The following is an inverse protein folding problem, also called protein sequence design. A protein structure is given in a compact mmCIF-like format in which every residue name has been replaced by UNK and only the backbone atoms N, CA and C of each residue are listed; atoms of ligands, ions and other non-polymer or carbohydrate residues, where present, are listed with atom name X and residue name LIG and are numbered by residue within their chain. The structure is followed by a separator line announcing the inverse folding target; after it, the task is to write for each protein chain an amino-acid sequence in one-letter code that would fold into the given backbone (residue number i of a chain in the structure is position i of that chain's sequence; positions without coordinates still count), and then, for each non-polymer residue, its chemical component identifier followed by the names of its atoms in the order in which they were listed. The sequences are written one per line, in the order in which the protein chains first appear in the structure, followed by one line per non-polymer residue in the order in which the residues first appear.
data_IF_500702001217
#
_entry.id   IF_500702001217
#
_cell.length_a   1.000
_cell.length_b   1.000
_cell.length_c   1.000
_cell.angle_alpha   90.00
_cell.angle_beta   90.00
_cell.angle_gamma   90.00
#
_symmetry.space_group_name_H-M   'P 1'
#
loop_
_entity.id
_entity.type
_entity.pdbx_description
1 polymer ?
#
# COMPACT_ATOMS: atom_id res chain seq x y z
N UNK A 1 -14.57 -17.35 22.75
CA UNK A 1 -13.19 -17.66 22.62
C UNK A 1 -13.11 -18.78 21.76
N UNK A 2 -12.15 -18.67 20.72
CA UNK A 2 -12.05 -19.99 19.39
C UNK A 2 -11.34 -20.83 20.38
N UNK A 3 -11.14 -22.22 20.03
CA UNK A 3 -10.46 -23.04 20.63
C UNK A 3 -9.22 -22.92 20.07
N UNK A 4 -8.02 -23.67 20.92
CA UNK A 4 -7.06 -24.04 20.36
C UNK A 4 -6.93 -25.20 19.61
N UNK A 5 -5.46 -25.32 18.52
CA UNK A 5 -5.75 -26.72 18.07
C UNK A 5 -5.20 -27.86 18.99
N UNK A 6 -4.84 -27.73 20.03
CA UNK A 6 -4.41 -28.58 21.38
C UNK A 6 -5.87 -29.20 22.18
N UNK A 7 -6.53 -28.32 22.03
CA UNK A 7 -7.88 -28.44 22.60
C UNK A 7 -8.65 -29.36 21.97
N UNK A 8 -8.67 -30.03 20.89
CA UNK A 8 -8.93 -31.27 20.25
C UNK A 8 -8.00 -32.30 20.13
N UNK A 9 -8.93 -33.86 19.82
CA UNK A 9 -8.46 -34.87 20.19
C UNK A 9 -7.48 -35.25 18.64
N UNK A 10 -8.09 -35.27 17.76
CA UNK A 10 -7.46 -35.29 16.35
C UNK A 10 -7.31 -34.19 15.61
N UNK A 11 -6.71 -33.80 14.33
CA UNK A 11 -6.43 -33.18 13.39
C UNK A 11 -7.44 -32.86 12.73
N UNK A 12 -7.97 -33.65 12.18
CA UNK A 12 -9.69 -33.37 11.22
C UNK A 12 -10.33 -32.98 12.51
N UNK A 13 -11.03 -32.91 13.49
CA UNK A 13 -11.58 -32.53 14.08
C UNK A 13 -11.63 -31.00 14.67
N UNK A 14 -10.10 -30.83 14.88
CA UNK A 14 -9.81 -29.02 15.09
C UNK A 14 -10.00 -28.51 13.48
N UNK A 15 -9.84 -29.22 12.50
CA UNK A 15 -9.87 -28.59 10.73
C UNK A 15 -11.71 -28.35 10.70
N UNK A 16 -12.61 -29.34 11.38
CA UNK A 16 -13.50 -29.20 10.93
C UNK A 16 -14.25 -28.26 11.64
N UNK A 17 -13.96 -28.00 12.63
CA UNK A 17 -14.03 -27.08 14.10
C UNK A 17 -13.94 -25.58 12.89
N UNK A 18 -12.46 -25.37 12.96
CA UNK A 18 -12.65 -24.14 12.33
C UNK A 18 -13.45 -24.11 10.90
N UNK A 19 -12.84 -24.67 10.01
CA UNK A 19 -13.75 -24.86 9.03
C UNK A 19 -15.08 -24.40 9.03
N UNK A 20 -16.06 -24.95 9.47
CA UNK A 20 -17.42 -24.77 9.87
C UNK A 20 -17.35 -22.96 10.79
N UNK A 21 -16.36 -22.97 11.45
CA UNK A 21 -16.44 -21.62 12.76
C UNK A 21 -16.57 -20.43 11.40
N UNK A 22 -15.49 -20.50 10.44
CA UNK A 22 -15.43 -19.65 9.87
C UNK A 22 -16.45 -19.31 8.16
N UNK A 23 -16.69 -20.53 7.91
CA UNK A 23 -18.03 -20.73 7.05
C UNK A 23 -19.31 -19.51 7.47
N UNK A 24 -19.31 -19.98 8.90
CA UNK A 24 -20.71 -19.27 9.93
C UNK A 24 -20.02 -17.64 9.58
N UNK A 25 -18.88 -17.29 10.18
CA UNK A 25 -18.61 -16.04 10.69
C UNK A 25 -17.72 -15.35 9.82
N UNK A 26 -17.52 -15.97 8.54
CA UNK A 26 -16.84 -15.46 7.42
C UNK A 26 -15.60 -14.48 7.09
N UNK A 27 -15.00 -13.82 6.58
CA UNK A 27 -13.57 -13.49 6.98
C UNK A 27 -13.29 -12.83 7.73
N UNK A 28 -12.50 -12.86 9.03
CA UNK A 28 -12.03 -12.22 9.76
C UNK A 28 -11.39 -11.00 9.50
N UNK A 29 -11.82 -9.55 9.14
CA UNK A 29 -11.90 -8.77 8.98
C UNK A 29 -10.97 -7.91 9.97
N UNK A 30 -10.31 -6.69 9.95
CA UNK A 30 -9.64 -5.88 10.57
C UNK A 30 -11.01 -5.00 10.74
N UNK A 31 -10.93 -4.98 12.55
CA UNK A 31 -12.15 -4.06 13.08
C UNK A 31 -11.58 -2.77 13.86
N UNK A 32 -12.60 -1.79 13.47
CA UNK A 32 -12.09 -0.41 13.96
C UNK A 32 -12.39 -0.46 15.65
N UNK A 33 -13.00 -1.23 16.63
CA UNK A 33 -12.77 -1.60 17.80
C UNK A 33 -11.65 -1.95 18.11
N UNK A 34 -10.73 -2.67 17.45
CA UNK A 34 -10.03 -3.29 18.13
C UNK A 34 -8.37 -2.24 18.38
N UNK A 35 -8.90 -1.19 17.32
CA UNK A 35 -7.72 0.23 18.01
C UNK A 35 -8.16 1.36 17.98
N UNK A 36 -7.17 2.03 19.00
CA UNK A 36 -6.83 3.48 19.45
C UNK A 36 -7.03 4.39 18.37
N UNK A 37 -7.49 5.30 17.60
CA UNK A 37 -6.69 6.05 16.25
C UNK A 37 -5.55 7.32 17.25
N UNK A 38 -5.91 7.12 18.15
CA UNK A 38 -4.67 8.30 19.01
C UNK A 38 -3.75 7.03 18.97
N UNK A 39 -3.86 6.15 19.27
CA UNK A 39 -2.30 5.51 19.72
C UNK A 39 -1.56 4.63 18.67
N UNK A 40 -2.64 4.45 17.54
CA UNK A 40 -2.24 4.49 16.44
C UNK A 40 -1.53 5.36 15.37
N UNK A 41 -2.21 6.94 15.36
CA UNK A 41 -1.08 7.67 15.16
C UNK A 41 0.14 8.13 15.89
N UNK A 42 -0.08 8.11 17.32
CA UNK A 42 0.86 8.33 18.17
C UNK A 42 2.26 7.42 18.04
N UNK A 43 1.99 5.85 17.69
CA UNK A 43 2.96 5.34 17.27
C UNK A 43 3.68 5.16 16.10
N UNK A 44 3.10 5.75 14.83
CA UNK A 44 3.60 6.08 13.80
C UNK A 44 4.32 7.59 13.75
N UNK A 45 3.87 8.72 14.94
CA UNK A 45 4.73 9.44 15.23
C UNK A 45 6.01 9.04 16.06
N UNK A 46 6.09 7.93 17.18
CA UNK A 46 7.12 7.91 17.83
C UNK A 46 7.70 6.97 16.65
N UNK A 47 7.70 6.83 15.92
CA UNK A 47 9.01 5.79 15.25
C UNK A 47 10.27 6.69 14.41
N UNK A 48 11.26 6.27 15.20
CA UNK A 48 12.68 6.89 15.10
C UNK A 48 12.96 6.26 13.21
N UNK A 49 13.79 7.57 12.72
CA UNK A 49 14.24 7.58 11.60
C UNK A 49 15.58 6.26 11.68
N UNK A 50 15.88 6.12 12.61
CA UNK A 50 17.06 4.70 12.92
C UNK A 50 16.24 3.28 12.76
N UNK A 51 14.92 3.27 12.77
CA UNK A 51 14.37 2.23 12.84
C UNK A 51 13.82 2.04 11.08
N UNK A 52 13.91 3.07 10.55
CA UNK A 52 13.27 2.64 9.44
C UNK A 52 15.04 2.82 8.37
N UNK A 53 16.11 3.41 8.47
CA UNK A 53 16.91 3.73 7.62
C UNK A 53 18.27 2.09 7.94
N UNK A 54 18.30 1.72 6.66
CA UNK A 54 19.07 0.65 6.62
C UNK A 54 20.58 0.78 6.37
N UNK A 55 20.66 -0.50 5.58
CA UNK A 55 22.78 -0.28 5.30
C UNK A 55 22.22 0.14 3.46
N UNK A 56 22.86 0.47 2.87
CA UNK A 56 23.30 1.09 1.80
C UNK A 56 21.56 1.36 0.59
N UNK A 57 21.64 2.67 1.10
CA UNK A 57 20.36 3.02 1.25
C UNK A 57 19.14 2.65 1.12
N UNK A 58 19.09 1.77 1.98
CA UNK A 58 17.86 0.95 2.24
C UNK A 58 16.97 1.10 3.58
N UNK A 59 15.37 0.82 3.27
CA UNK A 59 14.36 1.77 3.78
C UNK A 59 13.99 0.38 4.41
N UNK A 60 13.51 0.14 5.84
CA UNK A 60 13.10 -1.23 6.27
C UNK A 60 11.68 -1.16 6.88
N UNK A 61 10.77 -1.50 6.33
CA UNK A 61 9.16 -2.03 6.43
C UNK A 61 9.12 -1.78 8.13
N UNK A 62 8.59 -0.93 8.36
CA UNK A 62 7.83 -1.24 10.14
C UNK A 62 6.17 -1.17 10.29
N UNK A 63 5.50 -2.10 10.39
CA UNK A 63 4.57 -2.44 10.19
C UNK A 63 3.57 -1.82 10.93
N UNK A 64 3.62 -0.49 11.54
CA UNK A 64 2.80 0.57 12.64
C UNK A 64 2.09 0.72 11.85
N UNK A 65 0.91 0.93 12.27
CA UNK A 65 -0.60 1.79 11.28
C UNK A 65 -0.60 0.79 10.89
N UNK A 66 -0.19 -0.18 9.56
CA UNK A 66 -0.54 -0.97 8.91
C UNK A 66 -1.95 -1.77 8.86
N UNK A 67 -1.94 -2.50 10.11
CA UNK A 67 -3.54 -3.08 10.58
C UNK A 67 -4.33 -2.26 11.09
N UNK A 68 -4.38 -1.16 11.43
CA UNK A 68 -5.82 -0.19 11.45
C UNK A 68 -6.19 0.76 9.95
N UNK A 69 -5.13 0.75 9.37
CA UNK A 69 -5.08 1.22 7.92
C UNK A 69 -6.50 0.30 7.00
N UNK A 70 -6.26 -0.69 7.61
CA UNK A 70 -7.19 -1.55 7.04
C UNK A 70 -8.58 -1.79 7.06
N UNK A 71 -8.75 -1.41 8.42
CA UNK A 71 -10.23 -0.99 8.81
C UNK A 71 -10.91 -0.03 7.82
N UNK A 72 -10.59 1.13 7.46
CA UNK A 72 -10.71 1.77 6.30
C UNK A 72 -11.30 1.36 5.06
N UNK A 73 -10.43 0.04 4.54
CA UNK A 73 -10.47 -0.23 3.23
C UNK A 73 -11.16 -1.92 3.39
N UNK A 74 -12.26 -2.11 3.68
CA UNK A 74 -12.32 -3.46 4.17
C UNK A 74 -12.76 -4.06 2.33
N UNK A 75 -12.50 -3.36 1.18
CA UNK A 75 -12.64 -4.29 0.08
C UNK A 75 -11.85 -4.63 -0.42
N UNK A 76 -10.49 -4.17 0.28
CA UNK A 76 -9.20 -5.09 -0.18
C UNK A 76 -8.77 -6.92 -0.42
N UNK A 77 -9.95 -7.23 0.31
CA UNK A 77 -9.82 -8.59 -0.19
C UNK A 77 -10.89 -8.98 -1.12
N UNK A 78 -11.30 -7.91 -2.51
CA UNK A 78 -11.74 -8.18 -3.15
C UNK A 78 -11.05 -7.97 -4.66
N UNK A 79 -9.48 -7.33 -4.37
CA UNK A 79 -8.49 -7.02 -5.13
C UNK A 79 -7.49 -8.12 -4.69
N UNK A 80 -7.13 -8.48 -6.30
CA UNK A 80 -6.38 -9.84 -7.06
C UNK A 80 -4.86 -8.63 -7.21
N UNK A 81 -4.38 -10.03 -7.88
CA UNK A 81 -2.88 -9.97 -8.41
C UNK A 81 -3.22 -10.17 -9.76
N UNK A 82 -2.43 -9.81 -10.98
CA UNK A 82 -2.64 -10.52 -12.67
C UNK A 82 -2.83 -12.28 -12.13
N UNK A 83 -3.73 -12.68 -12.79
CA UNK A 83 -3.53 -13.98 -13.01
C UNK A 83 -4.16 -15.10 -11.53
N UNK A 84 -4.24 -14.30 -10.48
CA UNK A 84 -4.70 -14.62 -9.43
C UNK A 84 -6.26 -14.67 -8.62
N UNK A 85 -6.53 -15.03 -7.78
CA UNK A 85 -7.94 -15.39 -6.85
C UNK A 85 -7.66 -14.23 -5.80
N UNK A 86 -9.02 -13.20 -6.02
CA UNK A 86 -8.99 -12.77 -4.62
C UNK A 86 -8.80 -13.61 -3.35
N UNK A 87 -8.80 -12.74 -2.04
CA UNK A 87 -9.07 -13.83 -0.91
C UNK A 87 -10.00 -13.93 -0.50
N UNK A 88 -11.45 -13.19 -1.01
CA UNK A 88 -12.60 -13.46 -1.26
C UNK A 88 -13.11 -14.79 -1.87
N UNK A 89 -12.21 -14.71 -3.05
CA UNK A 89 -12.56 -15.90 -4.06
C UNK A 89 -12.03 -16.96 -3.42
N UNK A 90 -10.76 -16.83 -2.97
CA UNK A 90 -10.33 -17.95 -1.95
C UNK A 90 -11.15 -18.48 -1.04
N UNK A 91 -11.42 -17.50 -0.34
CA UNK A 91 -12.31 -17.75 1.13
C UNK A 91 -13.47 -18.65 0.77
N UNK A 92 -14.20 -18.26 -0.54
CA UNK A 92 -15.74 -18.84 -0.56
C UNK A 92 -15.36 -20.55 -1.35
N UNK A 93 -14.13 -20.71 -1.98
CA UNK A 93 -13.85 -21.69 -2.07
C UNK A 93 -13.83 -22.91 -1.15
N UNK A 94 -14.63 -23.91 -0.61
CA UNK A 94 -13.92 -24.76 0.32
C UNK A 94 -12.94 -25.58 0.44
N UNK A 95 -12.60 -26.00 -0.40
CA UNK A 95 -10.97 -27.16 -0.85
C UNK A 95 -9.96 -25.70 -0.25
N UNK A 96 -9.62 -24.76 -0.80
CA UNK A 96 -8.53 -23.55 -0.32
C UNK A 96 -8.93 -23.30 0.63
N UNK A 97 -9.96 -22.94 1.43
CA UNK A 97 -10.16 -22.84 2.77
C UNK A 97 -9.33 -23.77 3.34
N UNK A 98 -10.24 -24.90 3.54
CA UNK A 98 -10.00 -25.97 4.45
C UNK A 98 -8.44 -25.92 4.30
N UNK A 99 -7.69 -25.93 2.92
CA UNK A 99 -6.31 -26.02 2.67
C UNK A 99 -5.17 -25.13 3.69
N UNK A 100 -5.94 -23.76 3.74
CA UNK A 100 -5.62 -22.77 4.16
C UNK A 100 -5.51 -23.13 5.83
N UNK A 101 -6.89 -23.65 6.31
CA UNK A 101 -7.08 -23.98 7.97
C UNK A 101 -5.74 -25.06 8.24
N UNK A 102 -5.86 -25.93 7.36
CA UNK A 102 -4.59 -26.94 7.45
C UNK A 102 -3.48 -26.53 7.26
N UNK A 103 -3.02 -25.54 6.57
CA UNK A 103 -1.76 -25.24 6.81
C UNK A 103 -1.23 -24.04 8.01
N UNK A 104 -2.15 -23.42 8.38
CA UNK A 104 -2.61 -23.09 9.64
C UNK A 104 -2.48 -23.34 10.87
N UNK A 105 -3.28 -24.65 11.03
CA UNK A 105 -2.93 -25.87 12.08
C UNK A 105 -1.24 -25.99 11.92
N UNK A 106 -0.87 -26.76 10.94
CA UNK A 106 0.41 -27.11 11.22
C UNK A 106 1.70 -26.21 11.20
N UNK A 107 0.91 -25.08 10.97
CA UNK A 107 1.69 -23.68 11.37
C UNK A 107 1.70 -23.94 13.05
N UNK A 108 1.14 -23.41 14.00
CA UNK A 108 0.81 -23.58 15.20
C UNK A 108 0.91 -24.43 16.09
N UNK A 109 0.67 -26.01 15.76
CA UNK A 109 1.22 -27.14 15.85
C UNK A 109 2.78 -27.05 15.91
N UNK A 110 3.65 -26.76 14.95
CA UNK A 110 4.91 -26.77 15.16
C UNK A 110 5.76 -25.92 15.77
N UNK A 111 5.37 -24.67 16.45
CA UNK A 111 5.85 -23.78 17.10
C UNK A 111 5.36 -23.33 18.58
N UNK A 112 5.95 -24.00 19.76
CA UNK A 112 5.15 -23.35 21.07
C UNK A 112 4.70 -22.11 21.59
N UNK A 113 5.29 -21.25 20.71
CA UNK A 113 5.00 -20.13 21.14
C UNK A 113 3.85 -19.48 20.21
N UNK A 114 3.26 -19.99 19.25
CA UNK A 114 1.89 -20.09 18.60
C UNK A 114 0.73 -20.03 18.83
N UNK A 115 -0.17 -19.58 18.52
CA UNK A 115 -2.09 -19.72 19.16
C UNK A 115 -2.62 -19.42 18.25
N UNK A 116 -3.65 -20.46 17.69
CA UNK A 116 -4.73 -19.52 16.52
C UNK A 116 -4.81 -18.48 16.63
N UNK A 117 -5.22 -17.71 15.97
CA UNK A 117 -5.72 -16.31 16.15
C UNK A 117 -6.01 -15.33 14.68
N UNK A 118 -7.35 -14.78 14.86
CA UNK A 118 -7.46 -14.05 13.89
C UNK A 118 -6.68 -13.32 13.19
N UNK A 119 -5.47 -12.84 13.89
CA UNK A 119 -4.24 -12.47 12.84
C UNK A 119 -3.80 -13.40 12.11
N UNK A 120 -3.43 -14.29 12.78
CA UNK A 120 -2.43 -16.01 11.72
C UNK A 120 -3.54 -16.14 10.77
N UNK A 121 -4.89 -16.03 10.87
CA UNK A 121 -5.64 -16.46 9.84
C UNK A 121 -5.67 -15.69 8.96
N UNK A 122 -5.38 -14.35 8.77
CA UNK A 122 -5.33 -12.99 8.03
C UNK A 122 -4.08 -13.28 7.45
N UNK A 123 -3.03 -13.31 8.33
CA UNK A 123 -1.75 -13.64 7.31
C UNK A 123 -1.49 -14.56 6.45
N UNK A 124 -2.08 -15.70 7.09
CA UNK A 124 -1.84 -17.17 6.09
C UNK A 124 -2.50 -16.70 5.31
N UNK A 125 -4.15 -16.41 5.14
CA UNK A 125 -4.38 -15.99 3.94
C UNK A 125 -4.81 -15.15 2.39
N UNK A 126 -3.03 -14.47 3.29
CA UNK A 126 -2.76 -13.34 2.18
C UNK A 126 -1.44 -14.09 1.47
N UNK A 127 -0.87 -15.31 1.89
CA UNK A 127 -0.03 -16.18 1.57
C UNK A 127 -0.10 -17.25 0.88
N UNK A 128 -0.94 -18.20 1.67
CA UNK A 128 -1.42 -19.43 1.01
C UNK A 128 -3.02 -19.61 0.41
N UNK A 129 -3.89 -18.92 0.22
CA UNK A 129 -5.17 -19.08 -0.37
C UNK A 129 -4.74 -18.70 -1.93
N UNK A 130 -3.69 -18.91 -2.61
CA UNK A 130 -3.12 -18.92 -4.02
C UNK A 130 -3.35 -16.97 -4.31
N UNK A 131 -3.74 -16.34 -3.57
CA UNK A 131 -3.89 -14.80 -4.20
C UNK A 131 -2.38 -13.93 -3.58
N UNK A 132 -1.38 -13.66 -4.10
CA UNK A 132 -1.02 -12.09 -4.12
C UNK A 132 -1.49 -11.16 -3.56
N UNK A 133 -2.11 -11.14 -2.40
CA UNK A 133 -2.63 -9.66 -2.07
C UNK A 133 -2.45 -8.04 -2.11
N UNK A 134 -2.90 -7.38 -2.40
CA UNK A 134 -2.28 -6.23 -2.38
C UNK A 134 -1.55 -5.77 -0.91
N UNK A 135 -0.16 -4.89 -1.03
CA UNK A 135 -0.04 -4.52 -0.19
C UNK A 135 -0.04 -2.83 0.18
N UNK A 136 -0.43 -1.92 1.67
CA UNK A 136 -0.59 -0.77 2.00
C UNK A 136 0.88 -0.31 1.86
N UNK A 137 1.49 1.26 1.14
CA UNK A 137 2.19 1.86 1.42
C UNK A 137 2.78 1.66 3.11
N UNK A 138 3.74 1.77 3.40
CA UNK A 138 4.52 1.55 5.23
C UNK A 138 4.36 2.99 5.48
N UNK A 139 3.30 3.40 6.56
CA UNK A 139 3.08 5.42 6.47
C UNK A 139 4.48 5.40 7.70
N UNK A 140 5.11 4.65 8.47
CA UNK A 140 6.53 5.05 9.07
C UNK A 140 7.87 5.45 7.91
N UNK A 141 7.77 4.61 6.87
CA UNK A 141 8.39 5.06 5.34
C UNK A 141 8.11 6.09 4.69
N UNK A 142 6.52 6.58 4.87
CA UNK A 142 6.06 7.39 4.29
C UNK A 142 6.29 9.10 5.26
N UNK A 143 6.08 8.99 6.43
CA UNK A 143 7.01 9.66 6.82
C UNK A 143 8.04 10.11 7.06
N UNK A 144 8.62 9.27 7.33
CA UNK A 144 10.52 9.45 6.99
C UNK A 144 10.86 10.40 5.71
N UNK A 145 10.15 10.10 4.48
CA UNK A 145 10.38 10.92 3.01
C UNK A 145 9.37 11.75 3.27
N UNK A 146 8.47 12.04 3.88
CA UNK A 146 7.97 13.84 4.31
C UNK A 146 8.84 14.22 4.64
N UNK A 147 9.13 13.85 6.11
CA UNK A 147 10.36 14.51 6.92
C UNK A 147 11.46 14.90 6.09
N UNK A 148 12.03 14.06 5.61
CA UNK A 148 13.05 14.44 4.25
C UNK A 148 13.08 15.21 3.64
N UNK A 149 12.32 15.38 2.93
CA UNK A 149 12.27 15.69 1.79
C UNK A 149 11.00 16.82 1.14
N UNK A 150 9.93 16.83 1.91
CA UNK A 150 8.83 17.57 1.97
C UNK A 150 8.90 18.76 2.49
N UNK A 151 10.29 19.75 3.12
CA UNK A 151 10.73 20.68 3.22
C UNK A 151 9.71 21.73 4.52
N UNK A 152 8.51 20.37 5.48
CA UNK A 152 7.65 20.84 5.80
C UNK A 152 6.55 22.07 5.24
N UNK A 153 6.66 21.56 3.86
CA UNK A 153 5.84 22.34 3.10
C UNK A 153 4.29 21.50 2.67
N UNK A 154 3.98 21.96 1.04
CA UNK A 154 2.78 21.19 0.84
C UNK A 154 2.92 19.75 -0.11
N UNK A 155 2.26 18.96 -0.63
CA UNK A 155 2.31 17.06 -0.23
C UNK A 155 1.25 17.14 -1.55
N UNK A 156 1.56 16.58 -2.58
CA UNK A 156 0.82 16.04 -3.61
C UNK A 156 1.17 14.36 -3.90
N UNK A 157 0.16 13.82 -3.48
CA UNK A 157 0.31 12.21 -4.18
C UNK A 157 -0.79 11.77 -5.27
N UNK A 158 -0.29 11.81 -6.41
CA UNK A 158 -1.37 11.59 -7.14
C UNK A 158 -2.13 10.37 -7.65
N UNK A 159 -2.10 8.96 -6.43
CA UNK A 159 -2.52 7.80 -6.29
C UNK A 159 -2.81 7.80 -5.05
N UNK A 160 -3.43 8.25 -4.23
CA UNK A 160 -3.67 8.07 -2.95
C UNK A 160 -3.78 6.46 -2.24
N UNK A 161 -4.64 5.80 -3.02
CA UNK A 161 -4.29 4.41 -2.47
C UNK A 161 -4.89 3.77 -1.32
N UNK A 162 -4.20 3.17 -0.92
CA UNK A 162 -4.41 2.40 0.77
C UNK A 162 -4.66 3.24 1.79
N UNK A 163 -4.20 4.47 1.68
CA UNK A 163 -3.95 5.37 3.01
C UNK A 163 -2.75 5.36 3.49
N UNK A 164 -1.96 4.64 3.16
CA UNK A 164 -0.41 4.40 3.74
C UNK A 164 0.01 5.93 3.84
N UNK A 165 0.54 6.33 2.44
CA UNK A 165 1.15 7.65 2.99
C UNK A 165 0.60 8.65 3.25
N UNK A 166 -1.04 8.75 3.03
CA UNK A 166 -1.82 9.53 3.88
C UNK A 166 -1.26 10.06 5.13
N UNK A 167 -1.84 8.39 6.14
CA UNK A 167 -1.30 8.23 6.95
C UNK A 167 -0.10 8.65 7.78
N UNK A 168 0.80 8.25 6.72
CA UNK A 168 2.73 8.50 7.10
C UNK A 168 2.59 10.76 6.99
N UNK A 169 1.92 11.32 6.32
CA UNK A 169 1.81 12.73 5.81
C UNK A 169 1.22 13.07 7.56
N UNK A 170 0.16 12.71 7.70
CA UNK A 170 -0.68 13.04 8.96
C UNK A 170 0.75 12.91 10.08
N UNK A 171 1.33 12.16 10.27
CA UNK A 171 2.46 12.03 11.11
C UNK A 171 3.40 12.57 10.78
N UNK A 172 3.46 13.08 9.77
CA UNK A 172 5.10 13.79 9.72
C UNK A 172 5.02 15.28 10.14
N UNK A 173 6.16 16.42 9.58
CA UNK A 173 5.62 17.66 10.03
C UNK A 173 5.41 18.56 8.85
N UNK A 174 4.81 17.87 7.49
CA UNK A 174 4.39 19.15 6.36
C UNK A 174 3.10 19.12 6.63
N UNK A 175 2.43 20.35 6.05
CA UNK A 175 1.25 21.03 6.35
C UNK A 175 0.21 20.70 5.28
N UNK A 176 0.17 20.36 4.25
CA UNK A 176 -0.92 20.15 3.54
C UNK A 176 -0.79 19.18 2.95
N UNK A 177 -1.49 17.89 2.36
CA UNK A 177 -1.54 16.96 1.50
C UNK A 177 -2.80 17.00 0.49
N UNK A 178 -2.86 16.64 -0.92
CA UNK A 178 -3.64 16.60 -1.70
C UNK A 178 -3.68 15.04 -2.58
N UNK A 179 -4.82 14.38 -2.24
CA UNK A 179 -4.35 13.09 -3.46
C UNK A 179 -5.37 13.19 -4.46
N UNK A 180 -5.15 12.44 -5.55
CA UNK A 180 -6.15 11.42 -6.33
C UNK A 180 -6.59 10.11 -6.20
N UNK A 181 -7.60 9.70 -6.34
CA UNK A 181 -7.82 8.62 -6.02
C UNK A 181 -9.37 7.87 -6.73
N UNK A 182 -9.19 7.31 -7.93
CA UNK A 182 -9.93 6.99 -8.95
C UNK A 182 -11.42 5.81 -8.48
N UNK A 183 -10.77 4.91 -7.73
CA UNK A 183 -11.66 4.33 -7.12
C UNK A 183 -12.79 4.34 -6.22
N UNK A 184 -13.73 4.37 -5.97
CA UNK A 184 -14.87 5.21 -5.09
C UNK A 184 -14.51 4.50 -4.02
N UNK A 185 -14.69 3.37 -3.96
CA UNK A 185 -14.25 2.92 -2.70
C UNK A 185 -12.78 2.86 -1.88
N UNK A 186 -12.22 3.39 -2.77
CA UNK A 186 -10.72 4.01 -1.73
C UNK A 186 -10.95 5.50 -1.38
N UNK A 187 -11.28 5.91 -2.28
CA UNK A 187 -11.71 7.19 -1.86
C UNK A 187 -12.46 7.45 -0.83
N UNK A 188 -13.72 6.98 -0.71
CA UNK A 188 -14.45 6.76 0.79
C UNK A 188 -13.74 6.60 2.13
N UNK A 189 -12.61 5.35 1.52
CA UNK A 189 -11.74 5.00 2.68
C UNK A 189 -10.82 6.33 3.21
N UNK A 190 -10.40 6.80 2.09
CA UNK A 190 -9.48 8.43 2.44
C UNK A 190 -10.30 9.19 3.38
N UNK A 191 -11.49 9.30 3.07
CA UNK A 191 -12.46 10.45 3.97
C UNK A 191 -12.47 9.88 5.05
N UNK A 192 -12.61 8.58 5.24
CA UNK A 192 -13.06 8.21 6.38
C UNK A 192 -12.01 8.57 7.42
N UNK A 193 -10.98 8.21 6.90
CA UNK A 193 -9.21 8.27 7.51
C UNK A 193 -9.02 9.75 8.20
N UNK A 194 -9.43 10.43 6.97
CA UNK A 194 -9.09 11.58 7.34
C UNK A 194 -9.79 12.26 8.39
N UNK A 195 -11.32 11.81 8.37
CA UNK A 195 -12.56 12.42 9.10
C UNK A 195 -12.35 11.78 10.84
N UNK A 196 -11.28 10.57 10.73
CA UNK A 196 -11.59 10.34 12.16
C UNK A 196 -9.83 11.06 13.39
N UNK A 197 -9.39 12.20 12.12
CA UNK A 197 -8.78 13.07 12.77
C UNK A 197 -9.12 14.37 12.87
N UNK A 198 -9.85 14.99 13.62
CA UNK A 198 -10.75 16.58 13.06
C UNK A 198 -9.64 17.37 13.36
N UNK A 199 -8.71 17.18 14.64
CA UNK A 199 -8.16 17.76 15.65
C UNK A 199 -7.02 17.83 14.62
N UNK A 200 -6.37 17.48 13.72
CA UNK A 200 -5.08 17.77 13.35
C UNK A 200 -5.35 19.39 12.49
N UNK A 201 -4.02 20.11 12.96
CA UNK A 201 -4.00 21.02 12.34
C UNK A 201 -2.91 21.31 10.66
N UNK A 202 -3.70 20.15 9.95
CA UNK A 202 -3.36 20.06 8.83
C UNK A 202 -4.53 19.67 7.33
N UNK A 203 -3.98 20.86 6.40
CA UNK A 203 -5.03 20.26 5.52
C UNK A 203 -4.68 18.96 4.79
N UNK A 204 -5.78 18.69 4.30
CA UNK A 204 -6.35 17.46 3.36
C UNK A 204 -7.55 17.42 2.28
N UNK A 205 -6.41 17.03 1.38
CA UNK A 205 -7.89 16.93 0.39
C UNK A 205 -7.41 15.91 -0.42
N UNK A 206 -8.93 15.50 -0.65
CA UNK A 206 -9.02 14.07 -1.43
C UNK A 206 -9.97 14.27 -2.52
N UNK A 207 -8.96 14.08 -3.64
CA UNK A 207 -10.03 14.20 -5.00
C UNK A 207 -10.53 12.76 -5.54
N UNK A 208 -11.29 12.71 -5.78
CA UNK A 208 -11.88 11.30 -6.72
C UNK A 208 -12.00 11.53 -7.99
N UNK A 209 -10.59 11.41 -8.34
CA UNK A 209 -10.10 12.05 -9.92
C UNK A 209 -9.51 10.77 -10.39
N UNK A 210 -9.08 10.71 -11.39
CA UNK A 210 -7.60 9.65 -12.19
C UNK A 210 -6.65 10.90 -12.12
N UNK A 211 -4.95 10.36 -11.87
CA UNK A 211 -3.91 11.16 -11.65
C UNK A 211 -4.13 11.59 -13.08
N UNK A 212 -3.87 10.90 -13.95
CA UNK A 212 -3.67 12.03 -15.44
C UNK A 212 -4.49 12.84 -15.87
N UNK A 213 -5.83 12.79 -15.46
CA UNK A 213 -6.88 13.74 -15.62
C UNK A 213 -7.11 15.04 -14.79
N UNK A 214 -5.87 14.80 -13.58
CA UNK A 214 -6.32 15.55 -12.57
C UNK A 214 -5.13 17.27 -12.95
N UNK A 215 -5.28 18.31 -12.84
CA UNK A 215 -3.96 19.11 -13.12
C UNK A 215 -4.26 19.50 -11.93
N UNK A 216 -3.04 19.54 -10.93
CA UNK A 216 -3.17 20.47 -9.18
C UNK A 216 -2.41 22.07 -9.63
N UNK A 217 -2.48 22.66 -8.60
CA UNK A 217 -2.53 24.10 -8.57
C UNK A 217 -1.10 24.34 -9.50
N UNK A 218 -1.18 24.79 -10.03
CA UNK A 218 0.76 25.28 -10.33
C UNK A 218 1.92 25.53 -9.64
N UNK A 219 2.67 25.18 -9.33
CA UNK A 219 4.09 25.57 -8.35
C UNK A 219 3.64 26.14 -6.82
N UNK A 220 2.99 24.85 -6.96
CA UNK A 220 2.43 24.85 -4.98
C UNK A 220 2.88 23.84 -4.09
N UNK A 221 2.72 22.96 -5.04
CA UNK A 221 3.62 21.90 -3.68
C UNK A 221 5.20 21.55 -3.52
N UNK A 222 5.78 21.61 -2.78
CA UNK A 222 7.09 21.17 -2.37
C UNK A 222 7.74 19.74 -2.43
N UNK A 223 6.77 18.94 -2.58
CA UNK A 223 6.93 17.31 -2.73
C UNK A 223 5.68 17.12 -3.46
N UNK A 224 5.95 15.59 -4.70
CA UNK A 224 5.05 14.63 -5.00
C UNK A 224 5.48 13.65 -4.60
N UNK A 225 4.80 12.71 -4.03
CA UNK A 225 5.02 11.49 -3.62
C UNK A 225 4.24 10.07 -3.51
N UNK A 226 4.21 9.53 -4.39
CA UNK A 226 3.44 8.56 -4.75
C UNK A 226 4.34 7.00 -5.45
N UNK A 227 3.18 6.04 -5.31
CA UNK A 227 3.17 5.13 -5.72
C UNK A 227 2.22 4.28 -6.22
N UNK A 228 2.39 4.62 -8.04
CA UNK A 228 1.47 4.28 -8.48
C UNK A 228 1.27 2.86 -8.89
N UNK A 229 -0.16 2.38 -9.45
CA UNK A 229 -0.46 1.13 -10.29
C UNK A 229 0.89 0.49 -10.76
N UNK A 230 1.47 -0.54 -10.72
CA UNK A 230 2.01 -1.05 -12.05
C UNK A 230 1.77 -1.48 -12.76
N UNK A 231 1.16 -1.19 -13.79
CA UNK A 231 0.50 -1.26 -14.69
C UNK A 231 -1.18 -2.64 -14.47
N UNK A 232 -0.80 -3.52 -15.34
CA UNK A 232 -2.14 -4.18 -15.08
C UNK A 232 -1.21 -5.41 -13.81
N UNK A 233 -0.72 -5.17 -13.05
CA UNK A 233 0.04 -6.62 -12.23
C UNK A 233 -1.09 -6.68 -10.80
N UNK A 234 -1.92 -5.34 -10.44
CA UNK A 234 -2.83 -5.36 -9.64
C UNK A 234 -4.64 -4.89 -9.98
N UNK A 235 -5.41 -5.46 -10.08
CA UNK A 235 -6.84 -5.11 -9.97
C UNK A 235 -7.22 -4.61 -8.93
N UNK A 236 -7.09 -3.41 -8.80
CA UNK A 236 -7.85 -2.97 -7.56
C UNK A 236 -9.29 -2.82 -7.47
N UNK A 237 -10.08 -2.56 -8.37
CA UNK A 237 -11.88 -2.72 -8.67
C UNK A 237 -12.06 -2.96 -10.31
N UNK A 238 -13.60 -2.63 -10.21
CA UNK A 238 -13.86 -3.03 -11.98
C UNK A 238 -14.70 -1.57 -12.57
N UNK A 239 -14.21 -0.67 -11.61
CA UNK A 239 -14.57 0.74 -12.09
C UNK A 239 -14.02 0.75 -13.27
N UNK A 240 -14.20 1.77 -14.25
CA UNK A 240 -13.95 2.03 -15.85
C UNK A 240 -12.40 3.07 -15.66
N UNK A 241 -12.72 3.80 -14.40
CA UNK A 241 -11.60 4.79 -13.99
C UNK A 241 -10.06 4.15 -13.70
N UNK A 242 -10.49 2.53 -13.81
CA UNK A 242 -8.87 1.71 -13.59
C UNK A 242 -7.86 1.70 -14.40
N UNK A 243 -6.59 2.68 -14.44
CA UNK A 243 -5.55 2.77 -14.88
C UNK A 243 -5.51 1.81 -16.37
N UNK A 244 -5.57 0.63 -16.22
CA UNK A 244 -5.35 -0.66 -16.62
C UNK A 244 -6.35 -0.79 -17.92
N UNK A 245 -7.84 -0.81 -17.13
CA UNK A 245 -8.72 -0.53 -18.19
C UNK A 245 -8.93 0.62 -19.36
N UNK A 246 -8.40 2.04 -18.85
CA UNK A 246 -8.33 2.83 -19.54
C UNK A 246 -7.58 2.65 -20.93
N UNK A 247 -6.41 2.05 -20.54
CA UNK A 247 -5.14 1.89 -21.29
C UNK A 247 -4.88 0.16 -21.51
N UNK A 248 -5.44 -0.94 -22.20
CA UNK A 248 -5.26 -2.01 -22.13
C UNK A 248 -4.26 -2.53 -22.31
N UNK A 249 -2.84 -1.77 -23.32
CA UNK A 249 -1.73 -1.87 -23.47
C UNK A 249 -0.47 -1.30 -22.45
N UNK A 250 0.73 -1.69 -22.29
CA UNK A 250 1.48 -1.13 -21.84
C UNK A 250 1.96 -0.15 -22.60
N UNK A 251 1.73 0.19 -23.33
CA UNK A 251 1.86 1.35 -24.27
C UNK A 251 0.97 2.22 -24.21
N UNK A 252 0.15 2.08 -24.30
CA UNK A 252 -0.93 3.05 -24.25
C UNK A 252 -0.95 3.37 -22.53
N UNK A 253 -0.92 2.41 -21.84
CA UNK A 253 -0.58 2.56 -20.20
C UNK A 253 0.43 3.99 -20.06
N UNK A 254 1.82 3.50 -20.25
CA UNK A 254 2.91 4.64 -20.27
C UNK A 254 2.53 5.82 -20.92
N UNK A 255 1.74 6.20 -22.16
CA UNK A 255 2.03 7.50 -22.69
C UNK A 255 0.54 8.04 -21.97
N UNK A 256 -0.62 7.56 -21.76
CA UNK A 256 -1.26 7.66 -20.72
C UNK A 256 -1.51 8.24 -19.47
N UNK A 257 -1.16 7.32 -19.14
CA UNK A 257 -1.47 6.97 -17.55
C UNK A 257 0.03 7.62 -16.93
N UNK A 258 1.19 6.99 -17.26
CA UNK A 258 2.09 7.03 -16.08
C UNK A 258 3.17 8.80 -17.02
N UNK A 259 3.23 8.78 -18.41
CA UNK A 259 3.41 10.23 -18.52
C UNK A 259 2.26 11.56 -18.27
N UNK A 260 0.96 11.58 -18.24
CA UNK A 260 0.01 12.08 -17.73
C UNK A 260 0.40 12.91 -16.32
N UNK A 261 0.28 11.79 -15.45
CA UNK A 261 0.47 11.49 -13.80
C UNK A 261 1.87 12.59 -13.40
N UNK A 262 3.29 12.02 -14.55
CA UNK A 262 4.24 12.81 -14.21
C UNK A 262 4.49 14.12 -14.90
N UNK A 263 3.77 14.31 -15.67
CA UNK A 263 2.93 16.07 -16.13
C UNK A 263 2.52 16.89 -14.95
N UNK A 264 1.50 16.23 -14.49
CA UNK A 264 1.19 17.25 -13.64
C UNK A 264 1.87 17.21 -12.49
N UNK A 265 2.46 16.01 -12.00
CA UNK A 265 3.37 16.37 -10.87
C UNK A 265 4.35 17.56 -10.92
N UNK A 266 4.85 17.80 -12.50
CA UNK A 266 5.75 18.78 -13.27
C UNK A 266 5.11 19.97 -12.78
N UNK A 267 3.95 19.87 -13.11
CA UNK A 267 3.06 21.64 -13.04
C UNK A 267 2.55 21.86 -12.03
N UNK A 268 2.32 20.80 -10.59
CA UNK A 268 2.05 21.09 -9.38
C UNK A 268 3.26 21.48 -8.60
N UNK A 269 4.52 20.97 -9.03
CA UNK A 269 6.25 21.10 -8.14
C UNK A 269 6.98 22.52 -8.17
N UNK A 270 7.04 23.40 -7.29
CA UNK A 270 7.75 24.54 -7.34
C UNK A 270 8.95 23.67 -8.05
N UNK A 271 9.92 25.29 -8.20
CA UNK A 271 11.27 25.20 -8.88
C UNK A 271 11.78 24.63 -7.95
N UNK A 272 12.97 23.52 -7.93
CA UNK A 272 13.68 22.49 -7.16
C UNK A 272 12.65 21.60 -5.75
N UNK A 273 11.71 21.59 -6.53
CA UNK A 273 10.75 20.54 -5.81
C UNK A 273 10.29 19.07 -6.08
N UNK A 274 10.16 18.32 -5.41
CA UNK A 274 10.79 17.11 -4.95
C UNK A 274 9.74 16.01 -5.91
N UNK A 275 10.34 14.73 -6.48
CA UNK A 275 9.29 14.24 -7.49
C UNK A 275 9.96 12.76 -6.28
N UNK A 276 9.03 12.09 -5.65
CA UNK A 276 9.37 10.54 -5.47
C UNK A 276 8.48 9.61 -6.20
N UNK A 277 8.66 9.32 -6.77
CA UNK A 277 7.88 7.69 -7.11
C UNK A 277 8.82 5.86 -6.78
N UNK A 278 7.75 5.10 -6.01
CA UNK A 278 8.17 4.23 -5.94
C UNK A 278 7.34 3.23 -6.84
N UNK A 279 8.44 2.50 -7.25
CA UNK A 279 7.53 1.59 -8.52
C UNK A 279 8.82 0.42 -9.11
N UNK A 280 8.38 -0.49 -9.71
CA UNK A 280 9.50 -1.62 -9.74
C UNK A 280 9.13 -2.06 -11.16
N UNK A 281 9.48 -2.93 -11.93
CA UNK A 281 9.50 -3.40 -12.99
C UNK A 281 8.43 -4.53 -13.11
N UNK A 282 7.65 -4.94 -13.56
CA UNK A 282 7.25 -6.53 -13.35
C UNK A 282 6.75 -7.25 -14.68
N UNK A 283 6.86 -8.48 -14.39
CA UNK A 283 6.38 -9.53 -15.58
C UNK A 283 5.49 -8.72 -16.69
N UNK A 284 4.64 -8.39 -16.43
CA UNK A 284 3.93 -7.73 -17.47
C UNK A 284 4.12 -6.26 -18.17
N UNK A 285 5.16 -5.64 -17.55
CA UNK A 285 5.91 -4.50 -17.85
C UNK A 285 7.29 -4.55 -17.32
N UNK A 286 8.29 -5.00 -17.93
CA UNK A 286 9.73 -5.70 -17.73
C UNK A 286 10.63 -4.35 -17.79
N UNK A 287 9.82 -3.31 -18.54
CA UNK A 287 11.31 -2.02 -18.69
C UNK A 287 10.51 -0.82 -17.75
N UNK A 288 9.37 -0.70 -16.51
CA UNK A 288 8.89 0.28 -16.40
C UNK A 288 9.43 1.45 -15.19
N UNK A 289 10.59 0.44 -14.75
CA UNK A 289 11.58 1.52 -13.95
C UNK A 289 12.56 2.52 -14.56
N UNK A 290 13.03 1.47 -15.90
CA UNK A 290 13.53 2.63 -17.10
C UNK A 290 12.59 3.57 -17.84
N UNK A 291 11.29 3.10 -18.14
CA UNK A 291 10.57 4.22 -18.55
C UNK A 291 10.10 5.58 -17.84
N UNK A 292 9.64 5.03 -16.42
CA UNK A 292 9.78 6.08 -15.06
C UNK A 292 10.97 7.06 -15.01
N UNK A 293 11.80 6.26 -14.80
CA UNK A 293 13.05 7.52 -15.10
C UNK A 293 13.04 8.40 -16.56
N UNK A 294 13.21 7.89 -17.54
CA UNK A 294 13.01 8.27 -18.84
C UNK A 294 12.34 9.49 -19.14
N UNK A 295 10.56 8.92 -18.43
CA UNK A 295 9.25 10.40 -18.60
C UNK A 295 9.94 11.07 -18.30
N UNK A 296 9.96 11.09 -16.48
CA UNK A 296 10.93 12.18 -15.39
C UNK A 296 11.55 12.73 -16.19
N UNK A 297 12.58 12.48 -16.57
CA UNK A 297 13.82 13.26 -17.14
C UNK A 297 13.57 14.30 -18.56
N UNK A 298 12.82 13.51 -19.02
CA UNK A 298 12.20 14.13 -20.47
C UNK A 298 10.88 15.28 -20.14
N UNK A 299 10.91 15.25 -18.97
CA UNK A 299 9.70 16.13 -18.45
C UNK A 299 10.27 17.39 -18.00
N UNK A 300 11.74 17.30 -17.38
CA UNK A 300 12.31 18.16 -16.65
C UNK A 300 12.80 17.91 -15.38
N UNK A 301 12.90 16.40 -14.49
CA UNK A 301 13.52 16.32 -13.44
C UNK A 301 14.78 15.53 -13.79
N UNK A 302 15.28 15.80 -12.75
CA UNK A 302 16.54 15.06 -12.44
C UNK A 302 16.93 14.29 -11.38
N UNK A 303 17.44 13.04 -11.75
CA UNK A 303 17.15 11.62 -10.78
C UNK A 303 18.62 12.20 -9.79
N UNK A 304 18.20 12.37 -8.78
CA UNK A 304 19.11 12.58 -7.49
C UNK A 304 19.50 11.65 -6.49
N UNK A 305 18.50 10.56 -6.51
CA UNK A 305 19.17 9.27 -5.60
C UNK A 305 18.17 8.31 -6.08
N UNK A 306 18.39 7.10 -5.73
CA UNK A 306 17.28 5.81 -5.74
C UNK A 306 17.62 5.00 -4.22
N UNK A 307 16.49 5.10 -4.04
CA UNK A 307 16.54 4.56 -2.52
C UNK A 307 15.76 2.95 -2.43
N UNK A 308 16.44 2.06 -1.57
CA UNK A 308 15.87 0.61 -1.87
C UNK A 308 14.59 0.32 -0.69
N UNK A 309 13.62 0.24 -0.95
CA UNK A 309 12.84 -0.24 0.18
C UNK A 309 12.65 -1.54 0.31
N UNK A 310 12.59 -2.32 1.26
CA UNK A 310 13.41 -3.65 1.62
C UNK A 310 11.17 -4.11 1.59
N UNK A 311 11.21 -5.49 0.86
CA UNK A 311 9.58 -5.75 1.47
C UNK A 311 9.88 -7.27 2.28
N UNK A 312 11.01 -8.05 1.64
CA UNK A 312 11.39 -9.49 2.05
C UNK A 312 12.73 -10.20 1.91
N UNK A 313 12.61 -10.36 3.09
CA UNK A 313 14.19 -11.60 3.09
C UNK A 313 13.63 -13.08 2.34
N UNK A 314 14.23 -13.53 1.13
CA UNK A 314 13.84 -15.05 0.73
C UNK A 314 14.95 -16.01 1.22
N UNK A 315 14.64 -16.68 2.20
CA UNK A 315 15.75 -18.19 2.36
C UNK A 315 16.52 -18.39 1.14
N UNK A 316 18.09 -18.10 1.78
CA UNK A 316 18.76 -18.68 0.59
C UNK A 316 18.85 -17.89 -0.76
N UNK A 317 18.00 -16.35 -0.85
CA UNK A 317 18.47 -15.85 -2.18
C UNK A 317 18.24 -14.06 -2.04
N UNK A 318 18.61 -14.48 -0.59
CA UNK A 318 19.15 -12.43 -0.30
C UNK A 318 17.64 -11.55 -0.23
N UNK A 319 18.21 -10.02 -0.17
CA UNK A 319 16.89 -9.54 -0.28
C UNK A 319 16.07 -9.00 -1.08
N UNK A 320 14.48 -9.06 -1.59
CA UNK A 320 14.25 -8.12 -2.28
C UNK A 320 13.74 -6.92 -1.97
N UNK A 321 13.56 -5.98 -2.38
CA UNK A 321 13.36 -4.67 -2.95
C UNK A 321 12.56 -3.92 -3.91
N UNK A 322 12.30 -3.13 -4.00
CA UNK A 322 11.61 -1.86 -4.81
C UNK A 322 12.31 -0.47 -4.85
N UNK A 323 12.42 0.01 -5.98
CA UNK A 323 13.45 1.20 -5.81
C UNK A 323 12.05 2.25 -5.75
N UNK A 324 12.94 3.36 -5.21
CA UNK A 324 12.20 4.31 -4.55
C UNK A 324 13.42 5.68 -5.55
N UNK A 325 12.73 6.28 -7.01
CA UNK A 325 13.36 7.09 -6.96
C UNK A 325 13.01 8.49 -6.83
N UNK A 326 14.23 9.36 -6.27
CA UNK A 326 14.10 10.66 -6.47
C UNK A 326 14.45 11.63 -6.75
N UNK A 327 14.03 12.19 -7.55
CA UNK A 327 13.98 13.38 -8.68
C UNK A 327 14.07 14.81 -7.71
N UNK A 328 14.26 15.66 -8.46
CA UNK A 328 14.48 17.20 -8.45
C UNK A 328 14.24 17.85 -9.75
N UNK A 329 12.79 18.36 -9.58
CA UNK A 329 12.57 19.70 -10.72
C UNK A 329 13.60 20.64 -11.41
N UNK A 330 13.80 20.89 -12.42
CA UNK A 330 14.95 21.32 -12.86
C UNK A 330 14.17 23.09 -12.73
N UNK A 331 15.19 24.02 -12.08
CA UNK A 331 14.51 25.35 -12.34
C UNK A 331 14.85 25.49 -13.28
N UNK A 332 13.60 26.74 -14.36
CA UNK A 332 13.71 27.12 -15.32
C UNK A 332 13.78 28.94 -15.35
#
# INVERSE_FOLDING_TARGET
MIKQPKDFSTKEEAIDYYFNYYKENGYPNYDKDDYNPFDELSKVIDTQSSEIIGEDNSLKQVMTGCGFLWTFFPHWIDTKTYNSKSVRESWNNDELLRKLIEKVYNFVMKHDNERWSTNRIRQCAKVYCASQSVSNFRPTVAKYLYNTYGNRGNVYDPCGGWGGRMFGFMASNCKEYECCEPSTKSYEGLLNLKNTYPYLKKTITVNNLCAEDYVPKESHFDLAFTSPPYFNTEEYSTEDTQSYLRYPTYEEWKEGFLKGMIHNCHIGLKDSGILIINIASVSTAPTLEQDTVSLAMKEGFILKDTLKLILSSIAGKGIKYEPIFIFEKEKI
#
